data_IF_765740605905
#
_entry.id   IF_765740605905
#
_cell.length_a   1.000
_cell.length_b   1.000
_cell.length_c   1.000
_cell.angle_alpha   90.00
_cell.angle_beta   90.00
_cell.angle_gamma   90.00
#
_symmetry.space_group_name_H-M   'P 1'
#
loop_
_entity.id
_entity.type
_entity.pdbx_description
1 polymer ?
#
# COMPACT_ATOMS: atom_id res chain seq x y z
N UNK A 1 16.27 -27.28 -7.55
CA UNK A 1 16.90 -26.04 -7.66
C UNK A 1 16.10 -24.77 -7.13
N UNK A 2 16.70 -23.84 -6.65
CA UNK A 2 16.24 -22.63 -5.93
C UNK A 2 15.48 -21.74 -7.12
N UNK A 3 14.52 -21.28 -6.88
CA UNK A 3 14.47 -20.02 -8.11
C UNK A 3 15.05 -19.20 -8.65
N UNK A 4 15.26 -18.55 -9.36
CA UNK A 4 16.07 -17.91 -10.43
C UNK A 4 16.05 -16.15 -9.82
N UNK A 5 17.50 -15.37 -9.85
CA UNK A 5 16.93 -14.36 -9.25
C UNK A 5 15.82 -13.10 -10.19
N UNK A 6 15.82 -13.59 -10.99
CA UNK A 6 14.28 -12.82 -12.08
C UNK A 6 13.00 -13.54 -11.15
N UNK A 7 12.97 -14.76 -11.14
CA UNK A 7 11.89 -15.15 -10.08
C UNK A 7 11.89 -14.68 -8.73
N UNK A 8 12.66 -14.63 -8.00
CA UNK A 8 12.67 -13.79 -6.81
C UNK A 8 12.34 -12.31 -6.73
N UNK A 9 12.47 -11.59 -7.87
CA UNK A 9 12.47 -10.11 -7.96
C UNK A 9 11.10 -10.22 -8.73
N UNK A 10 10.93 -10.82 -9.33
CA UNK A 10 8.75 -10.98 -9.67
C UNK A 10 7.99 -10.99 -8.28
N UNK A 11 8.46 -11.97 -7.57
CA UNK A 11 7.95 -12.48 -6.16
C UNK A 11 7.86 -11.14 -5.45
N UNK A 12 8.68 -10.84 -5.26
CA UNK A 12 8.59 -9.11 -4.30
C UNK A 12 7.63 -8.34 -4.95
N UNK A 13 7.98 -8.06 -6.10
CA UNK A 13 7.22 -6.57 -6.24
C UNK A 13 5.64 -7.38 -6.55
N UNK A 14 5.31 -8.69 -6.59
CA UNK A 14 3.79 -9.38 -6.41
C UNK A 14 3.59 -9.14 -4.77
N UNK A 15 4.45 -9.47 -3.63
CA UNK A 15 4.10 -9.24 -2.81
C UNK A 15 3.84 -7.18 -1.94
N UNK A 16 4.79 -6.94 -2.64
CA UNK A 16 4.81 -5.30 -2.57
C UNK A 16 3.89 -4.92 -3.02
N UNK A 17 2.99 -5.14 -3.69
CA UNK A 17 1.65 -5.19 -4.64
C UNK A 17 0.43 -5.07 -3.71
N UNK A 18 0.11 -6.57 -3.41
CA UNK A 18 -0.72 -7.02 -2.53
C UNK A 18 -0.58 -6.39 -1.11
N UNK A 19 0.78 -5.86 -0.52
CA UNK A 19 0.66 -5.02 0.94
C UNK A 19 -0.25 -3.72 0.41
N UNK A 20 0.68 -3.13 -0.22
CA UNK A 20 -0.11 -2.04 -0.85
C UNK A 20 -1.38 -1.82 -1.13
N UNK A 21 -2.18 -2.95 -1.66
CA UNK A 21 -3.38 -2.82 -1.71
C UNK A 21 -4.18 -3.31 -0.29
N UNK A 22 -3.78 -3.45 0.46
CA UNK A 22 -4.33 -3.78 1.82
C UNK A 22 -4.28 -2.79 2.38
N UNK A 23 -2.83 -1.55 2.73
CA UNK A 23 -2.60 -0.34 3.09
C UNK A 23 -3.90 0.33 2.71
N UNK A 24 -3.91 0.23 1.30
CA UNK A 24 -5.01 1.07 0.54
C UNK A 24 -6.36 0.79 0.99
N UNK A 25 -6.63 -0.40 1.09
CA UNK A 25 -8.04 -0.76 1.56
C UNK A 25 -7.83 -0.30 3.30
N UNK A 26 -7.16 -0.63 3.98
CA UNK A 26 -6.92 -0.44 5.30
C UNK A 26 -7.44 1.42 5.68
N UNK A 27 -6.41 2.07 4.83
CA UNK A 27 -6.06 3.25 4.79
C UNK A 27 -8.08 3.72 4.53
N UNK A 28 -8.44 3.55 3.43
CA UNK A 28 -10.59 3.51 3.12
C UNK A 28 -11.27 2.90 4.42
N UNK A 29 -11.07 2.11 4.75
CA UNK A 29 -11.83 2.11 5.86
C UNK A 29 -11.79 2.90 7.11
N UNK A 30 -10.36 2.97 7.65
CA UNK A 30 -9.96 4.06 8.44
C UNK A 30 -10.58 5.60 8.38
N UNK A 31 -10.39 5.86 6.88
CA UNK A 31 -11.39 7.36 6.67
C UNK A 31 -12.93 7.16 6.79
N UNK A 32 -13.56 6.13 6.40
CA UNK A 32 -14.82 6.09 6.64
C UNK A 32 -15.48 6.11 8.44
N UNK A 33 -14.19 5.53 9.33
CA UNK A 33 -14.66 5.52 10.21
C UNK A 33 -14.70 6.85 11.17
N UNK A 34 -13.17 7.70 10.76
CA UNK A 34 -13.00 9.20 10.71
C UNK A 34 -14.64 10.25 10.63
N UNK A 35 -15.01 9.90 9.32
CA UNK A 35 -16.47 10.30 8.70
C UNK A 35 -17.53 10.02 9.40
N UNK A 36 -17.67 9.12 9.98
CA UNK A 36 -18.66 8.24 10.80
C UNK A 36 -18.95 9.02 12.27
N UNK A 37 -17.19 8.72 12.88
CA UNK A 37 -17.62 9.70 14.24
C UNK A 37 -17.79 11.01 14.04
N UNK A 38 -17.19 11.79 13.15
CA UNK A 38 -17.36 13.07 12.56
C UNK A 38 -18.95 13.47 12.35
N UNK A 39 -19.39 12.58 11.52
CA UNK A 39 -20.90 13.09 11.51
C UNK A 39 -21.79 12.80 12.59
N UNK A 40 -20.52 11.45 13.78
CA UNK A 40 -21.83 11.18 14.82
C UNK A 40 -21.90 13.33 16.20
N UNK A 41 -20.55 13.50 16.30
CA UNK A 41 -20.06 15.17 16.69
C UNK A 41 -21.52 15.57 16.27
N UNK A 42 -21.45 15.68 15.48
CA UNK A 42 -23.06 16.60 14.57
C UNK A 42 -24.06 16.83 15.44
N UNK A 43 -24.61 15.50 15.84
CA UNK A 43 -25.82 15.30 16.48
C UNK A 43 -25.81 15.05 18.05
N UNK A 44 -24.45 14.72 18.62
CA UNK A 44 -24.32 14.68 19.68
C UNK A 44 -24.84 15.54 20.44
N UNK A 45 -24.98 15.49 22.04
CA UNK A 45 -24.80 16.15 23.09
C UNK A 45 -23.57 16.81 23.39
N UNK A 46 -23.64 17.71 24.17
CA UNK A 46 -22.40 18.42 24.36
C UNK A 46 -21.50 17.21 25.48
N UNK A 47 -21.62 16.80 26.05
CA UNK A 47 -21.40 15.55 27.27
C UNK A 47 -20.51 14.71 26.07
N UNK A 48 -21.57 14.07 25.38
CA UNK A 48 -21.49 12.95 24.19
C UNK A 48 -19.81 13.36 23.38
N UNK A 49 -20.23 14.31 22.84
CA UNK A 49 -19.18 15.43 22.06
C UNK A 49 -17.58 15.10 22.51
N UNK A 50 -17.43 15.22 23.95
CA UNK A 50 -16.16 15.31 24.84
C UNK A 50 -15.54 13.75 24.60
N UNK A 51 -16.09 12.95 24.91
CA UNK A 51 -15.77 10.96 24.79
C UNK A 51 -15.56 11.21 22.94
N UNK A 52 -16.61 11.35 22.18
CA UNK A 52 -16.50 11.24 20.80
C UNK A 52 -14.95 11.98 20.26
N UNK A 53 -14.50 13.53 20.70
CA UNK A 53 -13.00 13.97 20.58
C UNK A 53 -11.98 12.91 20.80
N UNK A 54 -11.86 12.12 22.11
CA UNK A 54 -11.01 11.30 22.21
C UNK A 54 -10.82 10.09 21.28
N UNK A 55 -12.15 9.81 20.83
CA UNK A 55 -12.19 8.87 19.50
C UNK A 55 -12.11 9.01 18.62
N UNK A 56 -12.12 10.19 17.69
CA UNK A 56 -11.91 11.16 16.70
C UNK A 56 -10.15 10.94 16.64
N UNK A 57 -10.13 11.80 17.69
CA UNK A 57 -8.11 11.85 17.70
C UNK A 57 -7.91 10.61 17.52
N UNK A 58 -7.99 9.49 18.64
CA UNK A 58 -7.35 7.88 18.25
C UNK A 58 -7.56 7.88 16.55
N UNK A 59 -8.82 7.74 16.05
CA UNK A 59 -9.59 7.35 14.38
C UNK A 59 -8.19 8.10 13.42
N UNK A 60 -8.57 9.17 13.35
CA UNK A 60 -7.28 10.04 12.88
C UNK A 60 -5.80 9.27 13.34
N UNK A 61 -5.41 9.48 14.15
CA UNK A 61 -4.01 9.09 13.87
C UNK A 61 -3.69 7.48 13.63
N UNK A 62 -5.05 6.63 13.82
CA UNK A 62 -4.96 5.71 12.83
C UNK A 62 -4.87 5.42 11.07
N UNK A 63 -6.29 6.18 11.66
CA UNK A 63 -5.78 6.55 9.58
C UNK A 63 -4.63 7.26 8.93
N UNK A 64 -3.69 8.40 9.58
CA UNK A 64 -2.66 8.41 9.62
C UNK A 64 -1.48 7.66 9.68
N UNK A 65 -1.40 6.59 10.61
CA UNK A 65 -0.58 5.56 10.46
C UNK A 65 -0.54 4.58 8.96
N UNK A 66 -1.64 4.13 8.82
CA UNK A 66 -2.05 3.78 7.21
C UNK A 66 -1.27 4.66 6.32
N UNK A 67 -2.02 5.76 6.06
CA UNK A 67 -1.23 6.55 5.04
C UNK A 67 -0.13 6.82 5.05
N UNK A 68 0.60 6.65 5.49
CA UNK A 68 2.31 6.84 6.08
C UNK A 68 2.72 5.42 5.58
N UNK A 69 2.48 4.21 5.64
CA UNK A 69 3.07 3.26 5.08
C UNK A 69 2.61 2.76 3.71
N UNK A 70 2.24 3.43 2.69
CA UNK A 70 1.83 3.62 1.33
C UNK A 70 2.71 4.24 0.77
N UNK A 71 3.40 5.45 0.77
CA UNK A 71 4.70 6.23 0.34
C UNK A 71 6.29 4.96 0.24
N UNK A 72 5.81 4.36 1.68
CA UNK A 72 6.83 3.69 1.88
C UNK A 72 7.36 2.75 1.05
N UNK A 73 6.19 1.80 0.55
CA UNK A 73 5.50 0.57 0.03
C UNK A 73 6.10 0.89 -1.65
N UNK A 74 5.25 2.38 -2.26
CA UNK A 74 5.55 2.73 -3.16
C UNK A 74 7.31 2.95 -3.57
N UNK A 75 7.52 3.33 -2.69
CA UNK A 75 9.18 3.64 -2.61
C UNK A 75 9.94 2.56 -2.91
N UNK A 76 9.53 1.60 -2.32
CA UNK A 76 9.75 0.23 -1.96
C UNK A 76 10.00 -0.44 -3.68
N UNK A 77 8.85 -0.69 -3.88
CA UNK A 77 8.30 -1.03 -4.78
C UNK A 77 8.95 -0.36 -6.35
N UNK A 78 9.53 1.08 -6.43
CA UNK A 78 10.42 1.34 -7.63
C UNK A 78 11.74 1.26 -7.55
N UNK A 79 12.12 0.71 -6.26
CA UNK A 79 13.31 0.56 -6.04
C UNK A 79 13.75 -1.21 -6.79
N UNK A 80 12.80 -1.91 -6.06
CA UNK A 80 13.08 -3.44 -6.34
C UNK A 80 12.64 -3.15 -8.02
N UNK A 81 11.10 -2.61 -8.49
CA UNK A 81 11.53 -2.62 -10.16
C UNK A 81 12.46 -2.38 -11.03
N UNK A 82 13.10 -1.01 -10.65
CA UNK A 82 14.39 -0.56 -11.17
C UNK A 82 15.25 -1.74 -11.02
N UNK A 83 15.67 -2.56 -10.23
CA UNK A 83 16.86 -3.81 -10.13
C UNK A 83 16.44 -4.44 -10.97
N UNK A 84 14.63 -4.90 -10.94
CA UNK A 84 14.76 -6.09 -11.82
C UNK A 84 14.59 -6.04 -13.33
N UNK A 85 14.55 -4.57 -13.61
CA UNK A 85 14.71 -3.81 -15.02
C UNK A 85 16.57 -3.91 -15.83
N UNK A 86 17.46 -3.52 -14.62
CA UNK A 86 18.91 -3.40 -14.96
C UNK A 86 18.78 -4.85 -15.07
N UNK A 87 18.28 -5.62 -14.20
CA UNK A 87 19.04 -7.14 -14.31
C UNK A 87 18.91 -7.63 -15.22
N UNK A 88 17.29 -7.39 -16.09
CA UNK A 88 16.81 -7.94 -17.47
C UNK A 88 17.57 -7.24 -18.68
N UNK A 89 18.05 -6.25 -18.49
CA UNK A 89 19.29 -5.43 -19.59
C UNK A 89 20.35 -6.13 -19.46
N UNK A 90 21.21 -6.92 -18.14
CA UNK A 90 22.54 -7.18 -18.29
C UNK A 90 22.53 -8.83 -18.36
N UNK A 91 21.57 -9.38 -17.96
CA UNK A 91 21.16 -11.16 -18.24
C UNK A 91 20.55 -11.18 -19.36
N UNK A 92 20.08 -10.72 -20.34
CA UNK A 92 18.91 -10.43 -21.20
C UNK A 92 17.65 -11.41 -20.73
N UNK A 93 16.54 -10.87 -21.61
CA UNK A 93 15.07 -11.96 -20.70
C UNK A 93 15.18 -13.28 -20.90
N UNK A 94 14.51 -13.28 -19.64
CA UNK A 94 13.43 -14.45 -19.39
C UNK A 94 12.44 -14.18 -20.25
N UNK A 95 12.13 -14.90 -21.49
CA UNK A 95 10.70 -14.39 -22.27
C UNK A 95 9.53 -14.80 -21.95
N UNK A 96 9.57 -14.99 -20.43
CA UNK A 96 8.57 -15.13 -19.27
C UNK A 96 7.51 -14.02 -19.68
N UNK A 97 6.13 -14.08 -19.48
CA UNK A 97 5.19 -13.39 -19.80
C UNK A 97 4.78 -12.92 -18.18
N UNK A 98 5.34 -14.13 -17.37
CA UNK A 98 4.26 -13.28 -16.37
C UNK A 98 5.67 -12.17 -15.76
N UNK A 99 6.90 -12.63 -16.18
CA UNK A 99 7.52 -11.77 -15.79
C UNK A 99 7.25 -10.30 -16.37
N UNK A 100 7.03 -10.32 -17.52
CA UNK A 100 6.39 -8.63 -18.23
C UNK A 100 4.79 -8.38 -17.38
N UNK A 101 4.32 -9.24 -17.15
CA UNK A 101 3.26 -8.68 -16.58
C UNK A 101 3.00 -8.19 -15.00
N UNK A 102 3.93 -8.93 -14.51
CA UNK A 102 4.36 -8.25 -12.58
C UNK A 102 5.17 -6.70 -12.94
N UNK A 103 5.79 -6.67 -14.11
CA UNK A 103 6.56 -5.27 -14.26
C UNK A 103 5.58 -4.54 -14.53
N UNK A 104 4.54 -4.36 -15.43
CA UNK A 104 3.63 -3.98 -16.17
C UNK A 104 2.53 -3.29 -14.32
N UNK A 105 2.19 -4.29 -13.68
CA UNK A 105 1.93 -4.72 -12.73
C UNK A 105 2.21 -3.27 -11.74
N UNK A 106 3.62 -3.65 -11.27
CA UNK A 106 4.59 -2.53 -10.48
C UNK A 106 4.99 -1.59 -11.18
N UNK A 107 4.43 -1.57 -12.49
CA UNK A 107 4.60 0.52 -12.89
C UNK A 107 3.39 0.56 -12.67
N UNK A 108 2.11 0.21 -12.39
CA UNK A 108 0.42 0.90 -12.32
C UNK A 108 0.64 1.11 -10.71
N UNK A 109 0.98 0.41 -10.16
CA UNK A 109 1.48 0.51 -8.54
C UNK A 109 2.15 1.29 -7.99
N UNK A 110 3.10 1.82 -8.90
CA UNK A 110 4.03 2.95 -8.11
C UNK A 110 3.72 4.49 -8.85
N UNK A 111 2.90 4.12 -9.66
CA UNK A 111 2.32 5.38 -10.15
C UNK A 111 1.35 6.00 -8.82
#
# INVERSE_FOLDING_TARGET
>A
MGPSQIQIKASALQRLSKEKSIYEQELKENEEEVKKIEAQMTTASDKEKEDLKYTLKVAVRIRDESKRMIPNIKAKTQEVLKDLKEYLMTNGSENDDTVKKVIKEAERASK
#
